data_IF_347196404407
#
_entry.id   IF_347196404407
#
_cell.length_a   1.000
_cell.length_b   1.000
_cell.length_c   1.000
_cell.angle_alpha   90.00
_cell.angle_beta   90.00
_cell.angle_gamma   90.00
#
_symmetry.space_group_name_H-M   'P 1'
#
loop_
_entity.id
_entity.type
_entity.pdbx_description
1 polymer ?
#
# COMPACT_ATOMS: atom_id res chain seq x y z
N UNK A 1 15.15 19.94 28.51
CA UNK A 1 14.06 20.12 28.70
C UNK A 1 13.17 17.85 28.05
N UNK A 2 13.22 16.80 28.83
CA UNK A 2 12.89 15.24 28.33
C UNK A 2 11.41 15.69 27.50
N UNK A 3 12.12 15.25 26.53
CA UNK A 3 10.44 15.46 25.10
C UNK A 3 9.61 13.92 26.18
N UNK A 4 8.59 14.13 26.59
CA UNK A 4 7.86 12.97 27.06
C UNK A 4 7.78 12.38 25.55
N UNK A 5 7.88 11.36 25.50
CA UNK A 5 7.84 10.11 24.27
C UNK A 5 6.44 10.14 25.04
N UNK A 6 5.13 10.05 24.01
CA UNK A 6 3.96 9.78 24.14
C UNK A 6 4.24 7.92 23.64
N UNK A 7 3.82 7.25 25.15
CA UNK A 7 3.46 6.40 25.43
C UNK A 7 2.32 5.52 24.51
N UNK A 8 2.84 4.60 23.71
CA UNK A 8 1.63 4.20 22.85
C UNK A 8 0.09 4.00 23.51
N UNK A 9 -0.68 4.14 22.63
CA UNK A 9 -2.08 3.92 23.29
C UNK A 9 -2.43 2.97 22.19
N UNK A 10 -3.54 1.89 22.23
CA UNK A 10 -4.50 0.78 21.44
C UNK A 10 -5.50 1.45 20.78
N UNK A 11 -5.96 1.07 19.98
CA UNK A 11 -7.05 2.15 19.02
C UNK A 11 -8.01 2.22 19.58
N UNK A 12 -8.74 0.76 21.02
CA UNK A 12 -9.74 0.81 21.50
C UNK A 12 -9.55 2.15 22.60
N UNK A 13 -7.98 1.89 23.43
CA UNK A 13 -8.56 3.26 24.19
C UNK A 13 -7.69 4.80 23.66
N UNK A 14 -8.22 4.85 22.32
CA UNK A 14 -7.54 5.86 21.82
C UNK A 14 -7.81 7.40 22.72
N UNK A 15 -9.56 7.44 22.93
CA UNK A 15 -9.76 8.70 23.48
C UNK A 15 -10.04 8.34 25.83
N UNK A 16 -9.61 7.13 25.64
CA UNK A 16 -9.20 7.01 27.26
C UNK A 16 -8.32 7.67 27.48
N UNK A 17 -7.02 7.57 26.60
CA UNK A 17 -5.33 7.95 27.35
C UNK A 17 -5.90 9.55 27.37
N UNK A 18 -4.85 9.80 28.41
CA UNK A 18 -4.62 11.46 28.92
C UNK A 18 -3.50 11.86 27.95
N UNK A 19 -4.21 12.64 27.00
CA UNK A 19 -3.64 13.13 26.05
C UNK A 19 -2.96 14.40 25.85
N UNK A 20 -2.08 15.25 26.44
CA UNK A 20 -2.63 17.15 26.14
C UNK A 20 -3.36 17.33 24.48
N UNK A 21 -4.23 18.31 25.60
CA UNK A 21 -4.78 18.99 24.31
C UNK A 21 -4.01 19.64 23.14
N UNK A 22 -3.01 20.23 23.43
CA UNK A 22 -2.32 20.88 22.77
C UNK A 22 -1.49 19.95 21.94
N UNK A 23 -1.45 18.63 22.28
CA UNK A 23 -0.72 17.99 20.99
C UNK A 23 -0.75 17.84 19.42
N UNK A 24 -0.12 17.68 18.84
CA UNK A 24 0.13 17.70 17.63
C UNK A 24 -0.74 16.10 16.96
N UNK A 25 -2.07 16.31 15.95
CA UNK A 25 -2.07 14.75 15.20
C UNK A 25 -1.87 15.17 13.80
N UNK A 26 -2.26 16.13 13.23
CA UNK A 26 -1.65 16.43 12.12
C UNK A 26 -1.41 17.58 11.78
N UNK A 27 -0.79 17.89 10.35
CA UNK A 27 -0.18 19.17 10.07
C UNK A 27 -0.68 19.14 8.28
N UNK A 28 -0.67 20.30 7.93
CA UNK A 28 -0.73 21.03 6.63
C UNK A 28 0.76 21.93 6.45
N UNK A 29 1.08 22.30 5.38
CA UNK A 29 2.04 23.28 4.96
C UNK A 29 2.05 24.23 5.98
N UNK A 30 1.14 24.80 6.13
CA UNK A 30 1.04 26.02 7.25
C UNK A 30 0.50 25.87 8.48
N UNK A 31 -0.01 25.25 8.96
CA UNK A 31 -0.85 24.94 10.45
C UNK A 31 -0.63 23.81 10.20
N UNK A 32 -0.92 23.36 11.96
CA UNK A 32 -0.74 22.04 12.69
C UNK A 32 -2.79 22.16 13.91
N UNK A 33 -2.59 20.88 13.51
CA UNK A 33 -3.99 20.27 14.53
C UNK A 33 -3.92 19.99 15.52
N UNK A 34 -4.64 20.34 16.54
CA UNK A 34 -4.32 19.85 17.91
C UNK A 34 -5.05 18.19 18.25
N UNK A 35 -4.94 17.55 19.46
CA UNK A 35 -5.71 16.80 19.88
C UNK A 35 -6.90 17.31 20.33
N UNK A 36 -7.26 18.27 20.97
CA UNK A 36 -8.09 19.28 21.24
C UNK A 36 -9.00 19.67 19.93
N UNK A 37 -8.87 19.78 19.19
CA UNK A 37 -9.50 20.01 18.04
C UNK A 37 -10.03 18.39 17.67
N UNK A 38 -9.12 17.40 16.87
CA UNK A 38 -9.50 16.64 16.60
C UNK A 38 -10.13 15.27 17.25
N UNK A 39 -10.30 15.60 18.89
CA UNK A 39 -11.55 14.89 19.61
C UNK A 39 -12.68 15.93 19.47
N UNK A 40 -12.73 16.88 19.32
CA UNK A 40 -13.76 18.01 19.31
C UNK A 40 -14.65 17.66 18.00
N UNK A 41 -13.85 17.96 16.44
CA UNK A 41 -14.47 16.98 15.51
C UNK A 41 -14.82 15.94 15.41
N UNK A 42 -14.49 14.89 16.04
CA UNK A 42 -14.78 13.61 15.99
C UNK A 42 -16.28 13.57 17.24
N UNK A 43 -16.32 14.35 18.57
CA UNK A 43 -17.07 13.95 19.05
C UNK A 43 -18.69 14.90 18.20
N UNK A 44 -18.17 15.84 17.72
CA UNK A 44 -19.03 16.66 17.03
C UNK A 44 -19.99 15.44 15.65
N UNK A 45 -19.00 14.99 14.79
CA UNK A 45 -19.64 14.11 13.74
C UNK A 45 -19.86 13.22 14.55
N UNK A 46 -19.64 12.41 15.45
CA UNK A 46 -20.07 11.32 15.88
C UNK A 46 -21.66 10.95 16.62
N UNK A 47 -21.73 12.60 17.29
CA UNK A 47 -23.41 12.57 17.46
C UNK A 47 -23.85 12.61 16.30
N UNK A 48 -23.63 13.73 14.99
CA UNK A 48 -24.20 13.25 13.81
C UNK A 48 -24.59 11.96 13.24
N UNK A 49 -23.87 10.79 13.77
CA UNK A 49 -23.87 9.96 12.63
C UNK A 49 -24.93 8.93 13.78
N UNK A 50 -24.90 9.23 15.08
CA UNK A 50 -25.62 8.36 15.96
C UNK A 50 -27.07 8.71 15.49
N UNK A 51 -27.47 10.26 15.18
CA UNK A 51 -28.34 10.58 14.61
C UNK A 51 -29.08 10.34 13.20
N UNK A 52 -28.27 9.20 12.45
CA UNK A 52 -28.39 9.54 11.00
C UNK A 52 -28.50 7.64 11.41
N UNK A 53 -29.82 7.27 10.49
CA UNK A 53 -29.88 5.86 10.28
C UNK A 53 -28.92 5.23 9.73
N UNK A 54 -28.50 5.21 8.92
CA UNK A 54 -27.54 4.70 8.03
C UNK A 54 -26.48 3.60 9.55
N UNK A 55 -26.11 2.73 8.68
CA UNK A 55 -25.33 1.50 9.59
C UNK A 55 -23.97 1.49 8.91
N UNK A 56 -23.99 1.24 7.32
CA UNK A 56 -22.84 1.43 6.58
C UNK A 56 -22.47 2.53 5.84
N UNK A 57 -20.66 3.27 6.76
CA UNK A 57 -20.35 4.03 6.41
C UNK A 57 -19.79 3.86 5.34
N UNK A 58 -19.62 4.49 3.94
CA UNK A 58 -18.52 4.33 3.09
C UNK A 58 -17.10 5.75 3.72
N UNK A 59 -16.22 5.82 3.96
CA UNK A 59 -15.17 6.56 3.62
C UNK A 59 -14.32 7.02 2.10
N UNK A 60 -14.73 8.29 1.70
CA UNK A 60 -13.66 8.34 0.84
C UNK A 60 -13.27 10.02 0.63
N UNK A 61 -12.40 10.09 1.00
CA UNK A 61 -11.50 11.63 1.09
C UNK A 61 -10.27 11.04 0.45
N UNK A 62 -9.40 12.56 0.05
CA UNK A 62 -8.18 12.76 0.17
C UNK A 62 -7.44 13.94 0.91
N UNK A 63 -8.13 14.79 2.04
CA UNK A 63 -7.47 14.47 3.29
C UNK A 63 -7.34 13.52 4.47
N UNK A 64 -5.89 13.47 5.07
CA UNK A 64 -6.11 12.79 5.81
C UNK A 64 -6.78 12.69 7.30
N UNK A 65 -6.35 13.98 7.77
CA UNK A 65 -7.52 14.74 8.96
C UNK A 65 -8.85 14.28 8.76
N UNK A 66 -9.48 15.13 7.81
CA UNK A 66 -11.14 14.89 7.54
C UNK A 66 -11.22 13.04 7.67
N UNK A 67 -10.66 12.52 6.96
CA UNK A 67 -10.87 10.56 7.04
C UNK A 67 -10.53 10.07 8.08
N UNK A 68 -9.66 10.64 9.13
CA UNK A 68 -9.50 10.17 10.77
C UNK A 68 -10.47 10.65 11.56
N UNK A 69 -11.08 11.66 11.36
CA UNK A 69 -12.28 12.28 12.16
C UNK A 69 -13.51 11.55 11.46
N UNK A 70 -14.11 11.20 9.96
CA UNK A 70 -14.84 10.41 9.53
C UNK A 70 -14.69 8.66 10.25
N UNK A 71 -13.72 8.47 10.11
CA UNK A 71 -13.38 6.94 10.86
C UNK A 71 -13.78 7.05 12.37
N UNK A 72 -13.14 7.40 13.17
CA UNK A 72 -13.43 7.13 14.59
C UNK A 72 -14.49 8.10 14.98
N UNK A 73 -15.14 8.88 14.63
CA UNK A 73 -16.74 9.65 14.62
C UNK A 73 -17.24 8.24 14.14
N UNK A 74 -17.08 7.21 12.98
CA UNK A 74 -18.27 6.26 12.87
C UNK A 74 -18.02 4.95 13.88
N UNK A 75 -17.14 4.72 14.35
CA UNK A 75 -16.41 4.33 15.07
C UNK A 75 -17.23 4.08 16.53
N UNK A 76 -17.25 5.41 17.40
CA UNK A 76 -17.79 5.94 18.03
C UNK A 76 -19.61 5.84 18.01
N UNK A 77 -19.79 5.63 16.86
CA UNK A 77 -21.23 5.95 16.23
C UNK A 77 -21.89 4.37 16.53
N UNK A 78 -20.82 3.09 16.55
CA UNK A 78 -21.02 1.94 16.56
C UNK A 78 -21.52 1.48 14.84
N UNK A 79 -20.70 2.23 13.91
CA UNK A 79 -20.98 1.71 12.20
C UNK A 79 -20.28 0.70 11.98
N UNK A 80 -20.94 0.06 10.52
CA UNK A 80 -19.31 -0.38 10.21
C UNK A 80 -19.32 0.72 9.05
N UNK A 81 -17.52 0.20 8.54
CA UNK A 81 -17.15 1.04 8.16
C UNK A 81 -16.72 0.41 6.20
N UNK A 82 -16.96 0.99 5.68
CA UNK A 82 -16.64 0.79 3.99
C UNK A 82 -15.29 1.63 3.56
N UNK A 83 -14.15 0.80 3.60
CA UNK A 83 -13.55 1.66 2.12
C UNK A 83 -13.20 1.28 0.76
N UNK A 84 -14.03 1.72 -0.17
CA UNK A 84 -13.80 1.60 -1.20
C UNK A 84 -12.15 2.12 -1.78
N UNK A 85 -11.77 1.09 -2.59
CA UNK A 85 -10.46 0.44 -2.88
C UNK A 85 -9.99 2.16 -3.89
N UNK A 86 -11.05 2.95 -4.69
CA UNK A 86 -11.01 3.91 -5.44
C UNK A 86 -12.17 4.48 -5.39
N UNK A 87 -12.35 5.64 -5.63
CA UNK A 87 -13.38 7.43 -5.42
C UNK A 87 -13.57 7.48 -6.57
N UNK A 88 -13.20 7.14 -7.64
CA UNK A 88 -13.36 7.62 -9.13
C UNK A 88 -15.33 7.15 -9.20
N UNK A 89 -15.65 8.43 -9.58
CA UNK A 89 -17.57 8.28 -9.52
C UNK A 89 -18.27 6.68 -9.75
N UNK A 90 -18.11 6.35 -11.13
CA UNK A 90 -18.38 4.77 -11.52
C UNK A 90 -17.94 3.53 -10.31
N UNK A 91 -16.52 3.76 -9.62
CA UNK A 91 -16.38 2.81 -8.89
C UNK A 91 -16.94 2.82 -7.46
N UNK A 92 -17.84 3.78 -7.32
CA UNK A 92 -17.42 4.33 -5.77
C UNK A 92 -19.39 3.93 -5.83
N UNK A 93 -20.06 4.22 -7.54
CA UNK A 93 -21.52 3.59 -7.72
C UNK A 93 -21.48 2.35 -8.12
N UNK A 94 -20.49 1.37 -8.27
CA UNK A 94 -20.34 -0.11 -8.20
C UNK A 94 -20.29 -0.73 -6.64
N UNK A 95 -20.19 0.26 -6.05
CA UNK A 95 -20.26 -0.80 -4.30
C UNK A 95 -21.58 0.23 -3.78
N UNK A 96 -22.36 0.78 -4.12
CA UNK A 96 -23.54 1.59 -3.34
C UNK A 96 -24.16 0.42 -2.77
N UNK A 97 -24.41 -0.54 -3.35
CA UNK A 97 -25.69 -1.81 -2.50
C UNK A 97 -24.59 -1.81 -1.12
N UNK A 98 -22.91 -1.77 -1.31
CA UNK A 98 -22.23 -1.68 0.27
C UNK A 98 -22.09 -1.09 1.75
N UNK A 99 -22.81 -0.01 1.32
CA UNK A 99 -23.10 1.07 2.06
C UNK A 99 -24.47 1.70 1.91
N UNK A 100 -24.24 2.43 2.82
CA UNK A 100 -25.83 3.06 3.15
C UNK A 100 -25.68 4.23 2.88
N UNK A 101 -24.10 5.23 3.58
CA UNK A 101 -23.77 6.71 3.34
C UNK A 101 -22.25 6.93 3.25
N UNK A 102 -22.20 7.66 2.08
CA UNK A 102 -20.69 8.47 1.67
C UNK A 102 -20.32 9.29 2.43
N UNK A 103 -19.39 9.31 3.68
CA UNK A 103 -18.58 10.48 3.76
C UNK A 103 -17.46 11.15 2.63
N UNK A 104 -17.43 11.89 2.38
CA UNK A 104 -16.71 12.34 1.71
C UNK A 104 -15.94 13.94 1.84
N UNK A 105 -14.49 14.66 1.17
CA UNK A 105 -14.56 16.04 1.08
C UNK A 105 -14.79 16.34 -0.23
N UNK A 106 -14.71 17.75 -0.26
CA UNK A 106 -14.98 18.45 -1.71
C UNK A 106 -14.59 18.13 -2.75
N UNK A 107 -13.50 17.75 -2.92
CA UNK A 107 -13.05 17.34 -3.90
C UNK A 107 -13.26 16.06 -4.86
N UNK A 108 -13.92 15.25 -3.92
CA UNK A 108 -14.85 14.15 -4.68
C UNK A 108 -16.03 14.70 -5.32
N UNK A 109 -16.28 14.42 -6.55
CA UNK A 109 -17.47 14.87 -7.68
C UNK A 109 -18.35 13.04 -7.28
N UNK A 110 -19.32 13.43 -6.88
CA UNK A 110 -20.31 12.54 -6.55
C UNK A 110 -21.26 12.96 -7.62
N UNK A 111 -22.01 11.48 -8.26
CA UNK A 111 -23.27 11.37 -9.31
C UNK A 111 -24.56 11.65 -8.50
N UNK A 112 -25.85 11.90 -8.75
CA UNK A 112 -26.56 11.69 -7.87
C UNK A 112 -27.25 10.43 -7.78
N UNK A 113 -28.10 10.30 -6.71
CA UNK A 113 -28.32 8.70 -6.17
C UNK A 113 -27.98 8.18 -4.99
N UNK A 114 -26.85 8.72 -4.32
CA UNK A 114 -26.20 8.42 -3.65
C UNK A 114 -26.04 9.18 -2.73
N UNK A 115 -26.46 8.57 -1.27
CA UNK A 115 -26.93 9.52 -0.25
C UNK A 115 -25.08 9.96 0.45
N UNK A 116 -25.12 11.30 0.64
CA UNK A 116 -24.03 11.84 1.31
C UNK A 116 -23.92 12.68 1.99
N UNK A 117 -22.57 12.63 2.83
CA UNK A 117 -22.25 13.62 3.71
C UNK A 117 -21.02 14.33 3.67
N UNK A 118 -20.65 15.38 4.59
CA UNK A 118 -19.04 15.78 4.84
C UNK A 118 -19.09 15.77 6.16
N UNK A 119 -18.03 15.25 6.58
CA UNK A 119 -17.00 16.40 8.33
C UNK A 119 -17.24 17.63 8.42
N UNK A 120 -17.82 17.64 9.45
CA UNK A 120 -18.31 19.17 9.71
C UNK A 120 -17.06 19.29 10.47
N UNK A 121 -16.29 20.67 10.76
CA UNK A 121 -15.67 21.32 11.99
C UNK A 121 -16.36 21.68 13.05
N UNK A 122 -16.42 21.25 13.96
CA UNK A 122 -17.09 21.68 15.70
C UNK A 122 -17.23 22.78 15.60
N UNK A 123 -18.46 23.16 15.81
CA UNK A 123 -18.44 24.85 16.00
C UNK A 123 -17.93 25.83 17.20
N UNK A 124 -17.72 24.84 18.32
CA UNK A 124 -17.23 24.88 19.89
C UNK A 124 -16.37 24.15 20.30
N UNK A 125 -15.53 23.88 20.80
CA UNK A 125 -14.83 22.85 21.70
C UNK A 125 -15.51 22.47 22.86
N UNK A 126 -15.95 20.78 22.07
CA UNK A 126 -16.81 19.72 22.21
C UNK A 126 -15.96 18.92 23.25
N UNK A 127 -16.22 18.97 24.44
CA UNK A 127 -15.60 17.84 25.21
C UNK A 127 -16.16 16.19 24.65
N UNK A 128 -15.56 15.29 24.35
CA UNK A 128 -15.34 13.90 24.05
C UNK A 128 -15.72 13.09 25.68
N UNK A 129 -16.07 12.72 25.53
CA UNK A 129 -16.47 11.79 26.91
C UNK A 129 -15.89 10.33 26.60
N UNK A 130 -14.71 10.23 27.62
CA UNK A 130 -13.60 9.00 27.87
C UNK A 130 -14.71 7.61 27.31
N UNK A 131 -14.04 7.53 26.66
CA UNK A 131 -14.88 5.79 26.27
C UNK A 131 -14.24 4.91 24.87
N UNK A 132 -13.86 3.56 25.91
CA UNK A 132 -13.31 2.64 24.91
C UNK A 132 -14.04 2.08 24.14
N UNK A 133 -13.50 1.64 22.40
CA UNK A 133 -14.05 0.96 21.41
C UNK A 133 -14.51 0.01 21.37
N UNK A 134 -15.30 -0.94 21.25
CA UNK A 134 -15.57 -2.16 21.16
C UNK A 134 -15.06 -2.85 19.75
N UNK A 135 -13.66 -2.92 19.71
CA UNK A 135 -12.65 -2.96 19.01
C UNK A 135 -13.58 -4.44 17.96
N UNK A 136 -13.60 -5.45 19.06
CA UNK A 136 -14.36 -6.54 18.57
C UNK A 136 -15.20 -6.42 17.07
N UNK A 137 -16.38 -5.74 17.95
CA UNK A 137 -17.42 -5.71 17.46
C UNK A 137 -17.75 -4.62 15.83
N UNK A 138 -16.39 -3.46 15.94
CA UNK A 138 -16.70 -2.62 15.28
C UNK A 138 -15.79 -3.24 13.49
N UNK A 139 -16.62 -3.20 12.49
CA UNK A 139 -16.33 -4.10 11.18
C UNK A 139 -15.84 -3.23 10.09
N UNK A 140 -14.89 -2.82 9.62
CA UNK A 140 -14.20 -2.48 8.20
C UNK A 140 -14.29 -3.19 7.16
N UNK A 141 -14.88 -2.97 6.19
CA UNK A 141 -14.59 -3.32 5.27
C UNK A 141 -14.35 -2.39 3.62
N UNK A 142 -12.75 -3.09 3.55
CA UNK A 142 -11.89 -2.90 2.24
C UNK A 142 -12.12 -3.90 0.85
N UNK A 143 -12.05 -2.42 0.21
CA UNK A 143 -12.60 -3.16 -1.32
C UNK A 143 -10.87 -3.11 -1.95
N UNK A 144 -10.70 -4.11 -2.75
CA UNK A 144 -9.63 -4.17 -3.45
C UNK A 144 -9.88 -4.47 -5.06
N UNK A 145 -8.89 -4.18 -6.17
CA UNK A 145 -9.25 -4.83 -7.23
C UNK A 145 -8.63 -6.12 -7.24
N UNK A 146 -10.11 -6.93 -6.85
CA UNK A 146 -9.85 -8.16 -7.84
C UNK A 146 -9.03 -9.11 -9.05
N UNK A 147 -8.37 -9.65 -9.14
CA UNK A 147 -7.87 -10.66 -10.37
C UNK A 147 -8.77 -10.40 -11.48
N UNK A 148 -10.30 -10.56 -11.16
CA UNK A 148 -11.01 -10.92 -11.67
C UNK A 148 -11.47 -9.31 -12.49
N UNK A 149 -11.16 -8.30 -12.05
CA UNK A 149 -11.61 -6.89 -12.28
C UNK A 149 -12.46 -6.79 -11.42
N UNK A 150 -13.63 -7.43 -10.88
CA UNK A 150 -14.27 -7.65 -9.74
C UNK A 150 -13.87 -6.63 -8.44
N UNK A 151 -14.11 -5.65 -8.01
CA UNK A 151 -13.97 -5.37 -6.51
C UNK A 151 -13.99 -6.43 -5.60
N UNK A 152 -13.24 -7.05 -4.69
CA UNK A 152 -13.16 -7.97 -3.58
C UNK A 152 -13.14 -7.33 -2.21
N UNK A 153 -14.18 -7.84 -1.45
CA UNK A 153 -15.06 -7.25 -0.23
C UNK A 153 -13.74 -8.24 0.58
N UNK A 154 -13.30 -7.52 1.59
CA UNK A 154 -12.20 -8.09 2.80
C UNK A 154 -12.57 -7.24 4.01
N UNK A 155 -13.09 -7.91 4.85
CA UNK A 155 -13.78 -7.87 6.05
C UNK A 155 -12.35 -7.67 6.88
N UNK A 156 -12.19 -6.87 7.85
CA UNK A 156 -11.38 -7.30 9.32
C UNK A 156 -12.37 -6.14 10.51
N UNK A 157 -11.89 -6.57 11.61
CA UNK A 157 -12.23 -6.36 13.01
C UNK A 157 -11.59 -4.92 13.54
N UNK A 158 -11.71 -4.22 14.23
CA UNK A 158 -11.05 -2.61 14.44
C UNK A 158 -9.63 -3.86 15.33
N UNK A 159 -9.97 -4.36 16.04
CA UNK A 159 -9.22 -5.60 17.24
C UNK A 159 -7.94 -5.91 15.99
N UNK A 160 -8.27 -6.35 15.07
CA UNK A 160 -7.10 -7.18 14.10
C UNK A 160 -6.36 -5.88 13.76
N UNK A 161 -7.05 -5.03 13.38
CA UNK A 161 -5.93 -3.46 12.78
C UNK A 161 -5.15 -3.32 14.17
N UNK A 162 -5.67 -2.97 15.16
CA UNK A 162 -5.19 -2.76 16.65
C UNK A 162 -3.98 -3.63 16.48
N UNK A 163 -4.08 -4.98 16.15
CA UNK A 163 -3.38 -5.95 16.70
C UNK A 163 -1.82 -5.49 15.76
N UNK A 164 -2.10 -5.60 14.47
CA UNK A 164 -1.20 -5.14 13.54
C UNK A 164 -0.74 -3.92 14.05
N UNK A 165 -0.98 -2.74 14.40
CA UNK A 165 -0.46 -1.42 14.69
C UNK A 165 0.43 -1.69 15.97
N UNK A 166 -0.25 -2.56 16.66
CA UNK A 166 1.02 -3.08 17.82
C UNK A 166 2.02 -3.34 17.69
N UNK A 167 1.64 -4.33 16.74
CA UNK A 167 3.64 -5.23 16.42
C UNK A 167 3.90 -4.09 15.62
N UNK A 168 3.75 -3.16 14.96
CA UNK A 168 4.49 -2.15 14.00
C UNK A 168 5.08 -1.51 15.06
N UNK A 169 4.34 -0.70 16.12
CA UNK A 169 5.28 -0.23 17.20
C UNK A 169 5.86 -1.00 17.94
N UNK A 170 5.86 -2.43 18.45
CA UNK A 170 7.17 -3.20 18.59
C UNK A 170 8.27 -3.16 17.89
N UNK A 171 8.03 -3.32 16.39
CA UNK A 171 8.80 -3.01 15.48
C UNK A 171 9.78 -2.06 15.70
N UNK A 172 9.56 -0.55 15.57
CA UNK A 172 9.97 0.58 15.44
C UNK A 172 9.20 1.53 15.22
N UNK A 173 8.48 1.69 16.75
CA UNK A 173 8.13 2.47 17.88
C UNK A 173 9.33 3.66 18.12
N UNK A 174 10.14 2.93 18.66
CA UNK A 174 11.41 3.78 19.33
C UNK A 174 12.17 4.58 18.27
N UNK A 175 12.55 3.90 16.90
CA UNK A 175 13.19 4.19 15.56
C UNK A 175 12.06 5.63 15.34
N UNK A 176 10.93 5.68 15.56
CA UNK A 176 10.37 6.88 14.83
C UNK A 176 9.64 7.89 15.74
N UNK A 177 10.37 7.60 17.07
CA UNK A 177 10.03 8.42 18.22
C UNK A 177 10.26 9.78 17.51
N UNK A 178 8.84 10.56 18.13
CA UNK A 178 9.25 12.17 17.68
C UNK A 178 9.15 12.41 16.01
N UNK A 179 9.19 11.93 15.20
CA UNK A 179 8.52 11.96 14.15
C UNK A 179 7.72 12.43 13.53
N UNK A 180 7.71 13.74 12.26
CA UNK A 180 6.71 13.84 11.79
C UNK A 180 5.91 12.40 10.63
N UNK A 181 4.87 12.27 10.31
CA UNK A 181 4.55 11.54 9.34
C UNK A 181 4.35 11.62 7.98
N UNK A 182 5.17 11.72 6.96
CA UNK A 182 4.42 12.34 5.67
C UNK A 182 4.29 11.02 4.77
N UNK A 183 3.65 11.17 3.76
CA UNK A 183 2.98 10.24 3.03
C UNK A 183 2.49 10.35 1.18
N UNK A 184 3.33 8.70 0.24
CA UNK A 184 2.82 9.09 -0.85
C UNK A 184 1.87 8.23 -1.41
N UNK A 185 1.15 8.01 -0.06
CA UNK A 185 0.50 6.74 -0.33
C UNK A 185 -1.42 6.82 0.56
N UNK A 186 -2.55 6.22 -0.04
CA UNK A 186 -3.79 6.57 0.13
C UNK A 186 -4.07 5.93 1.65
N UNK A 187 -4.64 6.83 2.22
CA UNK A 187 -5.03 5.78 3.85
C UNK A 187 -6.66 5.38 3.16
N UNK A 188 -6.85 4.96 2.02
CA UNK A 188 -7.94 4.45 1.59
C UNK A 188 -7.88 2.66 1.50
N UNK A 189 -6.39 2.59 1.48
CA UNK A 189 -5.29 0.78 1.22
C UNK A 189 -4.92 0.61 2.75
N UNK A 190 -5.30 -0.68 3.14
CA UNK A 190 -4.89 -1.11 4.60
C UNK A 190 -3.20 -0.40 4.96
N UNK A 191 -2.60 -0.64 3.53
CA UNK A 191 -1.05 0.06 4.46
C UNK A 191 -1.06 1.63 4.42
N UNK A 192 -1.27 2.01 3.96
CA UNK A 192 -1.75 3.86 4.31
C UNK A 192 -3.29 4.05 5.56
N UNK A 193 -3.51 3.07 5.56
CA UNK A 193 -4.76 3.25 6.65
C UNK A 193 -3.50 3.03 8.11
N UNK A 194 -3.18 1.98 8.03
CA UNK A 194 -2.02 2.03 9.03
C UNK A 194 -1.12 2.48 9.33
N UNK A 195 -0.37 2.65 8.67
CA UNK A 195 1.08 3.23 8.28
C UNK A 195 1.40 4.74 8.38
N UNK A 196 0.29 5.53 7.95
CA UNK A 196 -0.14 7.15 7.63
C UNK A 196 -1.22 7.55 8.53
N UNK A 197 -1.93 6.52 9.20
CA UNK A 197 -3.38 7.40 10.29
C UNK A 197 -3.18 6.34 11.64
N UNK A 198 -3.99 5.40 11.80
CA UNK A 198 -3.93 4.69 12.48
C UNK A 198 -2.25 4.35 14.06
N UNK A 199 -1.46 4.12 12.99
CA UNK A 199 -0.03 3.95 13.91
C UNK A 199 0.19 5.58 14.57
N UNK A 200 0.24 6.52 13.85
CA UNK A 200 0.64 7.55 14.05
C UNK A 200 -0.22 7.89 15.23
N UNK A 201 -1.47 7.92 15.01
CA UNK A 201 -2.41 8.09 16.28
C UNK A 201 -2.17 7.96 17.75
N UNK A 202 -1.88 6.33 17.11
CA UNK A 202 -1.60 5.32 18.41
C UNK A 202 -0.30 5.74 19.05
N UNK A 203 0.44 6.28 18.66
CA UNK A 203 2.20 6.48 19.06
C UNK A 203 1.93 8.06 19.38
N UNK A 204 1.08 8.79 18.91
CA UNK A 204 1.27 10.19 19.25
C UNK A 204 2.39 10.90 18.06
N UNK A 205 2.17 10.98 17.10
CA UNK A 205 2.91 11.43 15.75
C UNK A 205 1.73 12.00 15.10
N UNK A 206 1.74 12.82 14.78
CA UNK A 206 1.74 14.53 13.73
C UNK A 206 1.76 13.74 12.36
N UNK A 207 0.81 13.50 11.61
CA UNK A 207 0.77 13.07 9.94
C UNK A 207 -0.03 14.32 9.39
N UNK A 208 0.69 14.10 8.04
CA UNK A 208 0.15 15.12 6.84
C UNK A 208 -0.99 14.65 6.44
N UNK A 209 -2.19 15.66 6.07
CA UNK A 209 -3.57 16.28 5.40
C UNK A 209 -3.30 15.66 4.02
N UNK A 210 -2.21 15.90 3.06
CA UNK A 210 -2.38 15.53 1.74
C UNK A 210 -1.00 14.39 1.84
N UNK A 211 -0.89 13.85 0.51
CA UNK A 211 -0.17 13.01 -0.58
C UNK A 211 0.80 14.02 -0.50
N UNK A 212 2.70 13.23 -0.79
CA UNK A 212 3.55 14.15 -1.43
C UNK A 212 3.18 13.21 -2.85
N UNK A 213 3.27 14.01 -4.22
CA UNK A 213 2.86 13.07 -5.55
C UNK A 213 4.27 12.99 -5.91
N UNK A 214 4.86 13.92 -5.85
CA UNK A 214 6.28 14.12 -6.97
C UNK A 214 7.47 13.91 -6.33
N UNK A 215 8.60 13.34 -6.70
CA UNK A 215 9.79 13.23 -5.56
C UNK A 215 10.59 14.67 -4.88
N UNK A 216 10.22 15.59 -6.25
CA UNK A 216 10.93 16.72 -5.21
C UNK A 216 9.98 17.68 -4.07
N UNK A 217 8.94 16.96 -3.91
CA UNK A 217 8.34 17.06 -2.56
C UNK A 217 8.07 16.54 -1.73
N UNK A 218 9.06 15.14 -2.07
CA UNK A 218 9.50 14.23 -0.87
C UNK A 218 10.93 14.88 -0.27
N UNK A 219 11.78 15.53 -1.14
CA UNK A 219 12.92 15.95 -1.02
C UNK A 219 12.76 16.85 0.25
N UNK A 220 11.73 17.87 -0.41
CA UNK A 220 12.00 19.04 0.38
C UNK A 220 11.39 19.03 1.60
N UNK A 221 10.05 17.73 1.80
CA UNK A 221 9.72 17.50 3.15
C UNK A 221 10.57 16.81 3.97
N UNK A 222 11.81 16.58 3.34
CA UNK A 222 12.76 15.98 4.22
C UNK A 222 13.51 16.25 5.31
N UNK A 223 12.91 15.44 6.49
CA UNK A 223 14.15 16.27 7.70
C UNK A 223 14.44 15.53 8.37
N UNK A 224 15.77 15.16 9.67
CA UNK A 224 15.27 13.87 10.47
C UNK A 224 14.74 13.44 11.38
N UNK A 225 13.68 14.65 11.11
CA UNK A 225 12.32 14.11 11.93
C UNK A 225 10.85 13.46 11.26
N UNK A 226 11.31 13.37 9.90
CA UNK A 226 10.26 12.82 8.91
C UNK A 226 10.39 11.40 8.71
N UNK A 227 9.31 10.78 8.88
CA UNK A 227 8.65 9.05 8.48
C UNK A 227 7.99 9.91 7.12
N UNK A 228 8.51 8.80 6.39
CA UNK A 228 7.98 8.47 4.41
C UNK A 228 7.65 7.37 4.81
N UNK A 229 6.61 7.25 4.67
CA UNK A 229 5.52 6.29 4.46
C UNK A 229 5.07 6.08 2.59
N UNK A 230 5.95 5.26 1.82
CA UNK A 230 6.24 5.06 0.26
C UNK A 230 5.82 3.47 -0.29
N UNK A 231 5.72 3.92 -1.82
CA UNK A 231 5.82 2.62 -2.65
C UNK A 231 6.98 2.45 -3.20
N UNK A 232 6.72 1.29 -3.67
CA UNK A 232 8.04 1.37 -5.06
C UNK A 232 7.75 2.16 -6.19
N UNK A 233 6.22 2.64 -6.58
CA UNK A 233 5.82 3.51 -7.43
C UNK A 233 6.69 5.01 -7.54
N UNK A 234 6.85 5.49 -6.18
CA UNK A 234 7.31 7.11 -6.57
C UNK A 234 9.17 6.62 -6.01
N UNK A 235 9.43 5.70 -5.17
CA UNK A 235 10.75 5.95 -4.73
C UNK A 235 11.83 5.23 -6.09
N UNK A 236 11.32 4.39 -7.05
CA UNK A 236 11.49 4.59 -8.53
C UNK A 236 12.33 5.26 -9.06
N UNK A 237 11.21 6.63 -8.95
CA UNK A 237 11.36 7.82 -9.63
C UNK A 237 12.51 9.37 -8.87
N UNK A 238 13.05 8.70 -7.67
CA UNK A 238 14.17 8.98 -6.55
C UNK A 238 15.28 8.91 -7.50
N UNK A 239 15.78 9.80 -8.07
CA UNK A 239 17.21 9.60 -8.30
C UNK A 239 18.58 10.50 -7.66
N UNK A 240 19.93 10.15 -8.18
CA UNK A 240 20.56 11.24 -7.69
C UNK A 240 20.70 12.07 -8.07
N UNK A 241 19.91 12.96 -9.08
CA UNK A 241 20.08 14.48 -9.12
C UNK A 241 19.12 14.97 -8.36
N UNK A 242 18.60 14.70 -7.53
CA UNK A 242 17.84 15.35 -6.44
C UNK A 242 18.60 15.72 -5.36
N UNK A 243 18.63 16.69 -4.74
CA UNK A 243 19.41 17.12 -3.78
C UNK A 243 18.92 16.28 -2.15
N UNK A 244 20.55 15.93 -2.10
CA UNK A 244 20.79 14.88 -0.63
C UNK A 244 19.97 15.59 0.43
N UNK A 245 18.93 14.86 1.16
CA UNK A 245 18.64 15.41 2.51
C UNK A 245 18.09 14.54 3.42
N UNK A 246 18.10 14.53 5.21
CA UNK A 246 17.81 13.58 5.94
C UNK A 246 16.94 13.45 6.17
N UNK A 247 16.22 12.01 6.10
CA UNK A 247 15.18 11.76 6.61
C UNK A 247 15.10 10.43 7.91
N UNK A 248 14.39 10.11 8.87
CA UNK A 248 13.99 9.24 9.39
C UNK A 248 14.31 8.15 9.53
N UNK A 249 13.42 7.86 8.75
CA UNK A 249 12.86 6.36 7.78
C UNK A 249 12.25 6.85 6.76
N UNK A 250 12.51 5.42 5.90
CA UNK A 250 11.07 5.36 4.17
C UNK A 250 10.90 3.88 4.72
N UNK A 251 9.45 3.79 4.42
CA UNK A 251 8.84 2.58 4.15
C UNK A 251 8.31 2.22 3.11
N UNK A 252 8.39 1.36 2.55
CA UNK A 252 7.97 1.21 0.92
C UNK A 252 6.76 -0.71 1.02
N UNK A 253 5.75 -0.62 0.70
CA UNK A 253 4.62 -1.64 0.69
C UNK A 253 4.43 -1.81 -0.96
N UNK A 254 3.25 -3.04 -0.99
CA UNK A 254 2.07 -2.53 -2.39
C UNK A 254 2.81 -2.93 -3.59
N UNK A 255 4.11 -3.47 -3.16
CA UNK A 255 5.02 -4.38 -5.03
C UNK A 255 6.53 -4.77 -4.61
N UNK A 256 7.19 -5.40 -5.71
CA UNK A 256 8.32 -5.57 -5.13
C UNK A 256 9.29 -3.85 -5.28
N UNK A 257 10.20 -3.82 -4.44
CA UNK A 257 11.43 -2.73 -4.43
C UNK A 257 12.91 -3.12 -5.44
N UNK A 258 12.95 -2.14 -6.57
CA UNK A 258 14.09 -2.61 -7.07
C UNK A 258 15.38 -2.23 -6.15
N UNK A 259 16.35 -3.02 -6.38
CA UNK A 259 17.57 -2.68 -5.31
C UNK A 259 17.92 -1.73 -5.92
N UNK A 260 18.61 -1.12 -6.75
CA UNK A 260 18.56 0.06 -7.76
C UNK A 260 17.73 1.36 -6.83
N UNK A 261 16.72 1.49 -6.48
CA UNK A 261 15.81 2.37 -5.91
C UNK A 261 16.04 2.42 -4.37
N UNK A 262 16.48 1.35 -3.80
CA UNK A 262 16.86 1.45 -2.71
C UNK A 262 18.26 1.85 -2.45
N UNK A 263 19.16 1.43 -3.40
CA UNK A 263 20.43 2.58 -2.91
C UNK A 263 19.82 4.23 -3.36
N UNK A 264 19.36 4.55 -4.51
CA UNK A 264 18.75 5.83 -4.61
C UNK A 264 18.51 6.24 -3.20
N UNK A 265 17.52 5.78 -2.54
CA UNK A 265 16.98 6.24 -0.84
C UNK A 265 17.96 6.49 0.18
N UNK A 266 19.40 5.30 0.26
CA UNK A 266 20.46 5.12 0.55
C UNK A 266 20.97 6.48 0.63
N UNK A 267 21.71 6.80 -0.52
CA UNK A 267 22.23 7.95 -1.38
C UNK A 267 21.71 9.28 -1.09
N UNK A 268 20.40 9.39 -0.87
CA UNK A 268 20.04 10.52 -1.11
C UNK A 268 19.39 10.77 0.63
N UNK A 269 18.85 9.84 1.29
CA UNK A 269 18.45 10.10 2.28
C UNK A 269 19.26 9.47 3.81
N UNK A 270 20.49 8.90 3.31
CA UNK A 270 20.81 8.16 4.43
C UNK A 270 20.04 6.80 5.18
N UNK A 271 19.16 6.52 4.51
CA UNK A 271 17.80 5.50 4.48
C UNK A 271 17.65 4.63 3.51
N UNK A 272 18.07 3.18 3.96
CA UNK A 272 17.40 2.43 3.25
C UNK A 272 15.86 1.96 3.62
N UNK A 273 15.20 1.69 2.25
CA UNK A 273 13.56 1.76 2.78
C UNK A 273 13.37 0.37 3.27
N UNK A 274 12.71 0.24 4.77
CA UNK A 274 11.81 -0.80 5.10
C UNK A 274 10.74 -1.10 4.13
N UNK A 275 10.73 -2.41 3.59
CA UNK A 275 10.37 -3.44 3.09
C UNK A 275 9.05 -4.02 3.87
N UNK A 276 7.82 -3.67 3.14
CA UNK A 276 6.80 -4.63 3.84
C UNK A 276 5.94 -5.32 3.42
N UNK A 277 6.22 -6.54 3.70
CA UNK A 277 5.68 -7.90 2.57
C UNK A 277 4.27 -8.04 3.54
N UNK A 278 3.24 -7.94 2.49
CA UNK A 278 1.92 -8.18 2.98
C UNK A 278 0.60 -8.25 1.69
N UNK A 279 -0.55 -8.38 2.56
CA UNK A 279 -1.50 -7.82 1.47
C UNK A 279 -3.09 -7.33 2.29
N UNK A 280 -3.74 -6.81 1.70
CA UNK A 280 -4.93 -6.92 2.26
C UNK A 280 -5.98 -7.47 3.39
N UNK A 281 -5.79 -9.18 2.79
CA UNK A 281 -5.99 -10.12 3.26
C UNK A 281 -5.41 -10.66 4.68
N UNK A 282 -3.71 -10.48 4.59
CA UNK A 282 -2.66 -11.42 5.78
C UNK A 282 -2.95 -9.76 6.57
N UNK A 283 -2.84 -8.31 6.34
CA UNK A 283 -2.32 -7.52 6.50
C UNK A 283 -0.54 -7.73 6.44
N UNK A 284 0.57 -7.34 7.53
CA UNK A 284 1.78 -7.18 7.49
C UNK A 284 2.29 -8.98 7.91
N UNK A 285 3.03 -9.13 6.99
CA UNK A 285 3.25 -10.62 6.88
C UNK A 285 5.12 -10.99 7.49
N UNK A 286 5.53 -10.30 6.41
CA UNK A 286 7.63 -9.78 6.75
C UNK A 286 8.04 -8.20 6.74
N UNK A 287 9.05 -7.90 7.30
CA UNK A 287 9.68 -7.00 6.58
C UNK A 287 11.30 -7.51 6.01
N UNK A 288 11.74 -6.15 5.91
CA UNK A 288 13.29 -6.05 5.24
C UNK A 288 14.02 -5.01 5.25
N UNK A 289 15.12 -4.82 4.90
CA UNK A 289 15.96 -3.63 4.58
C UNK A 289 16.72 -4.52 3.40
N UNK A 290 16.76 -3.97 1.97
CA UNK A 290 17.45 -4.81 1.16
C UNK A 290 19.06 -3.89 1.22
N UNK A 291 19.89 -5.15 1.57
CA UNK A 291 21.71 -4.98 1.72
C UNK A 291 22.04 -5.42 0.60
N UNK A 292 21.32 -6.39 -0.22
CA UNK A 292 21.45 -6.74 -1.68
C UNK A 292 20.30 -7.11 -1.95
N UNK A 293 20.30 -8.45 -3.27
CA UNK A 293 18.78 -9.14 -4.07
C UNK A 293 18.34 -9.88 -3.63
N UNK A 294 19.55 -10.62 -2.68
CA UNK A 294 18.76 -11.84 -1.89
C UNK A 294 18.75 -11.55 -0.55
N UNK A 295 18.28 -10.21 -0.03
CA UNK A 295 18.28 -9.74 1.13
C UNK A 295 16.96 -10.68 2.02
N UNK A 296 16.93 -11.89 2.86
CA UNK A 296 15.91 -12.27 3.03
C UNK A 296 14.47 -11.53 3.70
N UNK A 297 13.32 -11.94 4.29
CA UNK A 297 12.15 -11.65 4.46
C UNK A 297 12.17 -12.03 6.03
N UNK A 298 11.67 -11.16 6.78
CA UNK A 298 12.10 -11.12 8.47
C UNK A 298 10.52 -11.26 8.41
N UNK A 299 9.88 -12.63 9.39
CA UNK A 299 8.61 -12.55 9.64
C UNK A 299 8.41 -11.89 10.93
N UNK A 300 6.56 -11.34 10.86
CA UNK A 300 6.20 -10.44 11.95
C UNK A 300 6.27 -10.96 13.15
N UNK A 301 6.67 -10.55 14.14
CA UNK A 301 6.08 -10.61 15.69
C UNK A 301 4.99 -11.81 15.67
N UNK A 302 4.77 -13.09 16.16
CA UNK A 302 3.41 -13.88 15.84
C UNK A 302 3.13 -14.11 14.88
N UNK A 303 3.67 -14.09 13.66
CA UNK A 303 3.03 -14.42 12.78
C UNK A 303 3.99 -16.23 12.46
N UNK A 304 3.27 -17.20 12.62
CA UNK A 304 3.91 -18.27 11.99
C UNK A 304 3.43 -19.30 10.58
N UNK A 305 4.78 -19.26 9.71
CA UNK A 305 4.02 -19.62 8.28
C UNK A 305 4.84 -21.14 8.06
N UNK A 306 4.69 -21.40 7.09
CA UNK A 306 4.79 -22.66 6.59
C UNK A 306 4.71 -22.91 5.34
N UNK A 307 5.22 -23.59 4.48
CA UNK A 307 5.05 -24.01 2.85
C UNK A 307 4.23 -25.31 2.55
N UNK A 308 2.99 -25.25 1.83
CA UNK A 308 1.91 -26.09 1.40
C UNK A 308 2.90 -27.04 0.47
N UNK A 309 2.44 -28.12 -0.08
CA UNK A 309 2.98 -28.97 -0.95
C UNK A 309 2.94 -28.53 -2.27
N UNK A 310 2.85 -27.29 -2.79
CA UNK A 310 3.22 -26.61 -3.76
C UNK A 310 4.33 -25.39 -3.71
N UNK A 311 5.42 -25.44 -2.46
CA UNK A 311 5.94 -24.50 -1.81
C UNK A 311 5.24 -22.93 -1.80
N UNK A 312 3.93 -23.07 -1.68
CA UNK A 312 3.32 -21.81 -0.96
C UNK A 312 3.03 -21.40 0.58
N UNK A 313 3.22 -20.30 0.43
CA UNK A 313 3.27 -19.71 2.16
C UNK A 313 1.95 -19.54 2.56
N UNK A 314 1.86 -20.45 3.88
CA UNK A 314 0.63 -20.49 4.80
C UNK A 314 0.78 -20.21 5.51
N UNK A 315 0.02 -19.18 6.63
CA UNK A 315 0.51 -18.39 7.28
C UNK A 315 -1.00 -18.27 8.59
N UNK A 316 -0.64 -18.18 9.78
CA UNK A 316 -1.24 -17.96 10.74
C UNK A 316 -0.84 -16.16 11.39
N UNK A 317 -1.71 -15.38 11.75
CA UNK A 317 -0.84 -14.05 12.49
C UNK A 317 -2.27 -13.43 13.47
N UNK A 318 -1.98 -13.07 14.66
CA UNK A 318 -3.02 -12.55 15.30
C UNK A 318 -3.28 -11.28 14.90
N UNK A 319 -3.35 -10.93 13.64
CA UNK A 319 -4.19 -9.73 13.17
C UNK A 319 -5.20 -10.32 12.05
N UNK A 320 -4.99 -11.72 11.56
CA UNK A 320 -5.90 -12.21 10.85
C UNK A 320 -6.45 -12.94 11.65
N UNK A 321 -7.60 -14.04 11.38
CA UNK A 321 -8.80 -15.13 12.10
C UNK A 321 -7.57 -15.92 12.44
N UNK A 322 -6.80 -16.12 13.67
CA UNK A 322 -5.60 -16.49 14.40
C UNK A 322 -5.98 -18.00 14.01
N UNK A 323 -6.84 -18.85 13.89
CA UNK A 323 -6.90 -19.94 14.58
C UNK A 323 -6.78 -20.72 12.79
N UNK A 324 -6.95 -20.16 11.99
CA UNK A 324 -7.02 -21.17 10.36
C UNK A 324 -5.54 -20.49 10.04
N UNK A 325 -5.19 -21.59 8.81
CA UNK A 325 -4.34 -21.41 8.12
C UNK A 325 -4.53 -20.51 6.94
N UNK A 326 -3.92 -19.41 6.97
CA UNK A 326 -4.30 -18.32 5.92
C UNK A 326 -3.52 -18.83 4.32
N UNK A 327 -3.93 -19.43 3.31
CA UNK A 327 -3.49 -19.92 1.67
C UNK A 327 -3.18 -18.53 1.38
N UNK A 328 -1.87 -18.18 0.85
CA UNK A 328 -1.28 -17.27 0.00
C UNK A 328 -1.21 -17.88 -1.43
N UNK A 329 -0.86 -17.51 -2.79
CA UNK A 329 -0.26 -17.63 -3.81
C UNK A 329 1.28 -17.14 -4.27
N UNK A 330 1.81 -16.52 -2.93
CA UNK A 330 3.69 -16.47 -3.13
C UNK A 330 4.12 -17.68 -2.54
N UNK A 331 4.88 -18.11 -3.82
CA UNK A 331 6.23 -19.52 -3.72
C UNK A 331 7.29 -18.27 -2.83
N UNK A 332 7.38 -19.32 -2.05
CA UNK A 332 8.66 -19.07 -1.01
C UNK A 332 9.65 -20.63 -0.44
N UNK A 333 10.83 -19.83 -0.12
CA UNK A 333 12.14 -20.64 -0.02
C UNK A 333 12.26 -20.43 1.55
N UNK A 334 12.18 -21.14 2.90
CA UNK A 334 12.34 -20.66 4.53
C UNK A 334 13.89 -20.91 4.53
N UNK A 335 14.81 -20.26 4.86
CA UNK A 335 16.23 -20.57 5.29
C UNK A 335 16.43 -20.80 6.62
N UNK A 336 15.19 -20.40 7.53
CA UNK A 336 15.28 -20.85 9.11
C UNK A 336 13.83 -20.64 9.13
N UNK A 337 13.18 -20.58 10.65
CA UNK A 337 11.81 -20.62 10.99
C UNK A 337 11.79 -19.21 10.93
N UNK A 338 12.16 -18.42 10.85
CA UNK A 338 11.90 -16.88 10.86
C UNK A 338 12.20 -16.21 9.72
N UNK A 339 13.09 -16.89 8.77
CA UNK A 339 13.66 -15.99 6.95
C UNK A 339 13.25 -16.75 6.27
N UNK A 340 12.55 -16.27 5.35
CA UNK A 340 12.01 -16.74 3.81
C UNK A 340 12.59 -15.41 2.56
N UNK A 341 12.95 -16.52 1.34
CA UNK A 341 12.89 -16.04 0.48
C UNK A 341 11.49 -15.87 -0.65
N UNK A 342 11.00 -14.87 -1.59
CA UNK A 342 10.15 -14.93 -1.65
C UNK A 342 10.40 -15.10 -3.51
N UNK A 343 9.91 -16.32 -3.71
CA UNK A 343 10.60 -16.39 -5.15
C UNK A 343 9.33 -16.49 -6.27
N UNK A 344 8.20 -15.70 -6.16
CA UNK A 344 6.97 -15.27 -7.22
C UNK A 344 5.69 -16.02 -6.72
N UNK A 345 4.62 -15.58 -7.73
CA UNK A 345 3.30 -16.29 -7.14
C UNK A 345 2.90 -17.07 -8.35
N UNK A 346 2.08 -18.15 -7.36
CA UNK A 346 1.53 -19.12 -8.55
C UNK A 346 0.33 -18.81 -9.48
N UNK A 347 -0.18 -17.77 -8.73
CA UNK A 347 -1.19 -17.53 -9.60
C UNK A 347 -1.31 -16.72 -10.95
N UNK A 348 0.33 -16.30 -11.14
CA UNK A 348 1.42 -15.71 -11.99
C UNK A 348 1.85 -17.14 -12.89
N UNK A 349 1.71 -18.22 -12.56
CA UNK A 349 2.22 -19.12 -13.30
C UNK A 349 0.93 -19.62 -14.23
N UNK A 350 1.44 -19.87 -15.59
CA UNK A 350 0.21 -20.10 -16.72
C UNK A 350 0.81 -21.12 -17.22
N UNK A 351 -0.29 -22.20 -18.01
CA UNK A 351 -0.29 -23.71 -18.36
C UNK A 351 0.04 -22.74 -19.77
N UNK A 352 0.96 -22.68 -20.80
CA UNK A 352 0.88 -22.64 -22.18
C UNK A 352 1.71 -24.26 -22.96
N UNK A 353 0.66 -24.46 -23.65
CA UNK A 353 0.35 -26.12 -24.09
C UNK A 353 0.63 -27.28 -22.93
N UNK A 354 1.73 -27.55 -22.38
CA UNK A 354 2.03 -28.57 -21.87
C UNK A 354 2.70 -27.80 -20.20
N UNK A 355 3.24 -27.02 -20.57
CA UNK A 355 4.26 -26.42 -19.75
C UNK A 355 3.66 -25.09 -18.90
N UNK A 356 4.24 -25.59 -17.68
CA UNK A 356 4.04 -24.22 -16.38
C UNK A 356 4.83 -23.09 -16.72
N UNK A 357 4.46 -22.05 -16.97
CA UNK A 357 5.60 -20.83 -17.36
C UNK A 357 5.34 -19.85 -16.24
N UNK A 358 6.10 -19.36 -15.50
CA UNK A 358 6.04 -18.03 -14.44
C UNK A 358 6.19 -16.98 -15.17
N UNK A 359 5.43 -16.25 -15.40
CA UNK A 359 5.34 -14.97 -15.95
C UNK A 359 6.44 -14.44 -15.29
N UNK A 360 6.46 -14.05 -13.77
CA UNK A 360 7.65 -13.38 -12.67
C UNK A 360 8.93 -13.49 -13.13
N UNK A 361 9.08 -15.44 -13.46
CA UNK A 361 10.71 -15.36 -14.12
C UNK A 361 10.68 -14.79 -15.24
N UNK A 362 9.82 -15.22 -16.23
CA UNK A 362 10.10 -14.53 -17.95
C UNK A 362 10.35 -12.29 -17.21
N UNK A 363 9.64 -11.99 -16.61
CA UNK A 363 9.83 -10.15 -16.22
C UNK A 363 11.12 -10.30 -15.57
N UNK A 364 12.13 -11.41 -15.02
CA UNK A 364 12.91 -11.07 -14.27
C UNK A 364 14.15 -11.61 -15.04
N UNK A 365 13.98 -12.28 -16.17
CA UNK A 365 14.67 -12.53 -16.83
C UNK A 365 15.37 -10.92 -18.48
N UNK A 366 14.06 -10.54 -18.50
CA UNK A 366 13.55 -9.56 -19.42
C UNK A 366 14.75 -7.89 -18.72
N UNK A 367 13.96 -8.02 -17.47
CA UNK A 367 14.74 -7.18 -16.30
C UNK A 367 16.29 -7.04 -15.94
N UNK A 368 16.81 -8.24 -16.18
CA UNK A 368 18.55 -8.42 -16.34
C UNK A 368 18.71 -8.16 -17.70
N UNK A 369 18.82 -7.58 -18.24
CA UNK A 369 18.88 -7.61 -19.97
C UNK A 369 19.15 -5.91 -19.82
N UNK A 370 20.87 -5.55 -20.06
CA UNK A 370 21.19 -3.89 -19.78
C UNK A 370 20.53 -2.89 -21.12
N UNK A 371 19.45 -3.40 -21.48
CA UNK A 371 18.59 -2.63 -22.74
C UNK A 371 17.14 -2.63 -21.94
N UNK A 372 16.81 -2.90 -20.90
CA UNK A 372 15.22 -3.32 -19.84
C UNK A 372 15.73 -2.65 -18.53
N UNK A 373 14.50 -1.65 -18.47
CA UNK A 373 14.69 -1.32 -17.28
C UNK A 373 13.66 -1.45 -16.30
N UNK A 374 12.56 -1.83 -16.70
CA UNK A 374 11.13 -2.59 -16.74
C UNK A 374 10.21 -3.06 -17.52
N UNK A 375 9.79 -4.57 -17.38
CA UNK A 375 8.98 -5.02 -17.94
C UNK A 375 7.69 -5.64 -17.05
N UNK A 376 6.44 -6.16 -17.94
CA UNK A 376 5.59 -6.40 -17.54
C UNK A 376 5.01 -7.84 -18.56
N UNK A 377 5.06 -9.13 -18.45
CA UNK A 377 4.20 -10.16 -19.01
C UNK A 377 2.79 -10.40 -18.86
N UNK A 378 2.62 -10.36 -20.12
CA UNK A 378 0.70 -11.36 -19.29
C UNK A 378 0.89 -12.29 -20.97
N UNK A 379 -0.54 -12.88 -20.55
CA UNK A 379 -1.23 -13.59 -22.01
C UNK A 379 -1.88 -13.31 -22.61
N UNK A 380 -2.13 -13.54 -23.36
CA UNK A 380 -2.95 -12.97 -24.60
C UNK A 380 -3.52 -14.16 -25.37
N UNK A 381 -4.56 -14.86 -25.72
CA UNK A 381 -5.21 -16.04 -26.73
C UNK A 381 -5.21 -15.19 -27.95
N UNK A 382 -4.87 -15.75 -28.67
CA UNK A 382 -4.42 -15.29 -30.81
C UNK A 382 -5.86 -16.65 -30.86
N UNK A 383 -6.73 -16.68 -31.49
CA UNK A 383 -7.52 -18.01 -31.96
C UNK A 383 -7.64 -18.90 -30.60
N UNK A 384 -7.01 -20.07 -31.26
CA UNK A 384 -6.92 -20.83 -29.76
C UNK A 384 -5.84 -21.20 -28.80
N UNK A 385 -4.95 -20.43 -29.06
CA UNK A 385 -3.74 -20.33 -28.62
C UNK A 385 -3.10 -19.37 -27.93
N UNK A 386 -2.92 -19.82 -26.70
CA UNK A 386 -2.00 -18.68 -25.47
C UNK A 386 -0.87 -18.88 -25.42
N UNK A 387 -0.48 -17.43 -25.97
CA UNK A 387 0.81 -16.46 -25.71
C UNK A 387 1.09 -15.58 -25.15
N UNK A 388 2.69 -15.69 -24.60
CA UNK A 388 3.09 -14.28 -23.83
C UNK A 388 3.10 -13.39 -24.74
N UNK A 389 3.10 -12.08 -23.86
CA UNK A 389 3.35 -10.67 -24.41
C UNK A 389 4.32 -9.97 -23.46
N UNK A 390 4.80 -9.24 -23.87
CA UNK A 390 5.49 -8.52 -23.16
C UNK A 390 5.60 -6.42 -23.18
N UNK A 391 5.23 -6.03 -22.40
CA UNK A 391 5.76 -4.29 -22.39
C UNK A 391 7.02 -4.36 -21.56
N UNK A 392 7.71 -3.07 -22.39
CA UNK A 392 8.79 -2.87 -21.92
C UNK A 392 9.42 -1.71 -21.80
N UNK A 393 10.21 -1.04 -20.85
CA UNK A 393 10.84 0.05 -20.53
C UNK A 393 12.09 0.22 -20.82
N UNK A 394 12.58 0.80 -21.72
CA UNK A 394 14.22 0.63 -22.04
C UNK A 394 14.79 1.59 -20.92
N UNK A 395 16.19 1.09 -21.07
CA UNK A 395 17.16 2.00 -20.41
C UNK A 395 17.65 3.03 -21.29
N UNK A 396 18.74 3.71 -20.97
CA UNK A 396 19.12 4.58 -22.03
C UNK A 396 20.20 3.76 -23.03
N UNK A 397 20.65 2.83 -22.65
CA UNK A 397 21.68 1.63 -23.40
C UNK A 397 20.18 1.24 -24.67
N UNK A 398 19.55 0.75 -24.32
CA UNK A 398 18.10 0.24 -24.94
C UNK A 398 17.68 1.13 -25.85
N UNK A 399 17.53 2.23 -25.25
CA UNK A 399 17.17 3.32 -26.41
C UNK A 399 18.10 3.57 -27.94
N UNK A 400 19.62 3.64 -27.64
CA UNK A 400 20.26 3.41 -28.14
C UNK A 400 20.59 2.34 -29.09
N UNK A 401 20.30 1.14 -28.18
CA UNK A 401 20.22 0.34 -29.24
C UNK A 401 19.38 -0.72 -29.93
N UNK A 402 18.27 -0.02 -29.76
CA UNK A 402 17.15 0.00 -30.86
C UNK A 402 17.23 1.06 -31.99
N UNK A 403 18.14 2.13 -31.91
CA UNK A 403 18.13 3.38 -32.71
C UNK A 403 19.22 2.51 -33.55
N UNK A 404 20.09 1.77 -32.96
CA UNK A 404 21.73 1.45 -33.83
C UNK A 404 21.00 0.44 -34.80
N UNK A 405 20.22 -0.94 -33.92
CA UNK A 405 19.13 -2.11 -35.00
C UNK A 405 18.29 -2.07 -35.68
N UNK A 406 17.31 -0.88 -35.23
CA UNK A 406 15.92 -0.91 -35.72
C UNK A 406 15.24 -2.23 -34.89
N UNK A 407 13.56 -1.95 -34.91
CA UNK A 407 12.96 -2.48 -34.48
C UNK A 407 12.71 -4.01 -34.12
N UNK A 408 12.82 -4.18 -35.48
CA UNK A 408 12.70 -5.33 -35.80
C UNK A 408 14.52 -6.49 -35.34
N UNK A 409 15.33 -5.97 -35.65
CA UNK A 409 16.61 -6.62 -35.23
C UNK A 409 16.52 -6.65 -33.59
N UNK A 410 16.55 -5.45 -33.08
CA UNK A 410 16.41 -5.51 -31.33
C UNK A 410 15.38 -6.87 -30.96
N UNK A 411 14.10 -6.91 -31.54
CA UNK A 411 12.97 -7.90 -30.99
C UNK A 411 14.33 -9.01 -31.70
N UNK A 412 14.89 -9.27 -32.30
CA UNK A 412 15.39 -10.64 -32.57
C UNK A 412 16.27 -10.77 -31.49
N UNK A 413 17.33 -9.57 -31.31
CA UNK A 413 17.97 -9.71 -29.91
C UNK A 413 18.02 -9.86 -28.81
N UNK A 414 16.82 -9.82 -28.42
CA UNK A 414 16.05 -9.84 -26.90
C UNK A 414 15.27 -11.41 -27.16
N UNK A 415 14.82 -11.57 -28.10
CA UNK A 415 14.69 -12.83 -28.06
C UNK A 415 15.70 -13.74 -28.31
N UNK A 416 16.63 -13.64 -28.79
CA UNK A 416 17.78 -14.36 -28.31
C UNK A 416 18.61 -14.75 -26.92
N UNK A 417 18.68 -13.30 -26.46
CA UNK A 417 18.93 -13.70 -25.15
C UNK A 417 18.24 -14.08 -24.10
N UNK A 418 16.51 -13.96 -24.32
CA UNK A 418 16.01 -15.36 -23.57
C UNK A 418 16.51 -16.20 -23.68
N UNK A 419 16.42 -16.88 -25.05
CA UNK A 419 17.47 -18.23 -25.02
C UNK A 419 18.04 -19.05 -24.21
N UNK A 420 19.05 -18.35 -24.23
CA UNK A 420 20.01 -18.12 -23.08
C UNK A 420 19.45 -18.81 -21.55
N UNK A 421 18.18 -18.38 -21.18
CA UNK A 421 17.57 -19.22 -20.26
C UNK A 421 16.12 -19.26 -19.91
N UNK A 422 15.21 -19.44 -20.67
CA UNK A 422 13.87 -19.72 -21.35
C UNK A 422 13.63 -20.35 -22.11
N UNK A 423 12.90 -21.70 -21.91
CA UNK A 423 12.58 -21.95 -23.27
C UNK A 423 12.02 -21.90 -24.25
N UNK A 424 11.79 -21.72 -25.53
CA UNK A 424 10.85 -21.09 -27.17
C UNK A 424 9.87 -21.04 -26.35
N UNK A 425 8.68 -21.45 -25.49
CA UNK A 425 7.75 -21.31 -25.33
C UNK A 425 7.49 -19.95 -24.36
N UNK A 426 8.08 -19.77 -23.52
CA UNK A 426 8.08 -18.81 -22.45
C UNK A 426 8.77 -17.57 -23.12
N UNK A 427 9.45 -17.72 -24.27
CA UNK A 427 9.56 -16.59 -24.73
C UNK A 427 8.54 -15.54 -25.05
N UNK A 428 8.14 -14.30 -25.04
CA UNK A 428 7.19 -13.52 -25.55
C UNK A 428 6.99 -13.27 -27.11
N UNK A 429 5.80 -13.47 -27.36
CA UNK A 429 6.04 -13.73 -29.00
C UNK A 429 5.42 -11.74 -29.03
N UNK A 430 5.06 -11.18 -28.73
CA UNK A 430 5.07 -9.57 -29.22
C UNK A 430 5.68 -9.08 -27.78
N UNK A 431 6.52 -7.95 -28.41
CA UNK A 431 6.98 -6.80 -27.41
C UNK A 431 6.28 -5.65 -27.79
N UNK A 432 5.55 -4.53 -27.00
CA UNK A 432 5.47 -2.98 -26.92
C UNK A 432 6.48 -2.43 -25.95
N UNK A 433 6.90 -1.29 -26.68
CA UNK A 433 7.58 -0.17 -25.86
C UNK A 433 6.71 0.41 -24.79
N UNK A 434 7.29 0.56 -24.00
CA UNK A 434 5.61 1.60 -22.66
C UNK A 434 6.89 2.87 -22.31
N UNK A 435 6.65 4.06 -22.08
CA UNK A 435 7.38 5.28 -21.66
C UNK A 435 7.36 4.71 -19.93
N UNK A 436 6.17 3.93 -19.61
CA UNK A 436 6.09 3.80 -17.96
C UNK A 436 5.04 2.18 -18.27
N UNK A 437 5.44 1.12 -16.82
CA UNK A 437 4.51 0.47 -16.72
C UNK A 437 3.10 0.79 -16.25
N UNK A 438 1.59 0.14 -17.10
CA UNK A 438 0.67 0.86 -16.38
C UNK A 438 0.54 0.29 -14.82
N UNK A 439 0.28 1.32 -14.23
CA UNK A 439 0.13 1.34 -12.71
C UNK A 439 -1.26 1.77 -12.21
N UNK A 440 -2.27 0.96 -11.22
CA UNK A 440 -2.87 2.02 -10.64
C UNK A 440 -2.54 2.95 -9.15
N UNK A 441 -3.17 3.44 -8.56
CA UNK A 441 -3.37 4.63 -7.53
C UNK A 441 -2.60 3.41 -6.32
N UNK A 442 -2.27 2.45 -6.04
CA UNK A 442 -1.48 1.37 -5.06
C UNK A 442 -0.19 0.88 -5.72
N UNK A 443 0.41 1.26 -7.17
CA UNK A 443 1.66 1.07 -7.64
C UNK A 443 1.22 -0.39 -8.36
N UNK A 444 0.40 -0.88 -8.58
CA UNK A 444 -0.03 -2.69 -8.89
C UNK A 444 -0.41 -2.33 -10.36
N UNK A 445 -0.11 -2.88 -11.09
CA UNK A 445 0.19 -3.56 -12.56
C UNK A 445 -1.81 -3.25 -13.17
N UNK A 446 -1.69 -2.77 -14.07
CA UNK A 446 -3.44 -2.80 -14.51
C UNK A 446 -3.26 -3.31 -15.91
N UNK A 447 -3.57 -4.67 -15.75
CA UNK A 447 -3.51 -5.88 -16.71
C UNK A 447 -4.13 -4.99 -18.27
N UNK A 448 -5.61 -4.74 -17.78
CA UNK A 448 -6.29 -4.43 -18.84
C UNK A 448 -5.96 -3.27 -19.31
N UNK A 449 -5.16 -2.47 -18.54
CA UNK A 449 -4.11 -1.39 -19.71
C UNK A 449 -3.38 -1.59 -20.64
N UNK A 450 -2.14 -2.69 -19.82
CA UNK A 450 -1.10 -3.52 -20.82
C UNK A 450 -1.73 -4.21 -21.88
N UNK A 451 -2.90 -4.83 -21.61
CA UNK A 451 -3.43 -5.76 -23.08
C UNK A 451 -3.99 -4.45 -23.95
N UNK A 452 -4.34 -2.97 -23.97
CA UNK A 452 -4.60 -2.49 -24.97
C UNK A 452 -3.42 -2.28 -25.22
N UNK A 453 -2.42 -1.92 -24.98
CA UNK A 453 -1.28 -1.96 -25.63
C UNK A 453 -0.72 -3.00 -27.09
N UNK A 454 -1.23 -4.32 -27.37
CA UNK A 454 -1.06 -4.67 -28.56
C UNK A 454 -2.86 -5.24 -29.17
N UNK A 455 -4.13 -4.87 -28.93
CA UNK A 455 -5.11 -4.09 -29.59
C UNK A 455 -4.94 -3.31 -30.63
#
# INVERSE_FOLDING_TARGET
MSLNATSFTSISDLFTADRSGRSKVAFTASSAISWQTFTSDVAHNSARMKANHAQRIALCFEDSYLFAVGFFAACLANKSLVLPGNYQPEAVRALSEHFDLLLHDDVIALESGIETSQIEPAPTDVELEKTTLASEEIVLVLFTSGSSGQPKAISKTLHQLETEVAILDSLWGEKLAASNIESTVSHQHIYGLLFRVLWPLCAGRPFATRNLEFPEQVVHHASPNTALISSPALLKRLTQEHQSAEIRAVFSSGGPLPTTAAEHCLALFNQRPIEVFGSTETGGIAHRQQMSASTPWQLFPGVTAELNSERCLRLKSPHIDGDNWYQTADECRFHDSMTFELLGRTDRVVKVEEKRISLVEVEKRLDQLNWISESAVITMTEGNRLSLYAVIVLTASGEMEIERLGKGKFWLALRKALRDWLEPIAIPRKFRLVKEIPLNSQGKRQVAEIEKQFQ
#
